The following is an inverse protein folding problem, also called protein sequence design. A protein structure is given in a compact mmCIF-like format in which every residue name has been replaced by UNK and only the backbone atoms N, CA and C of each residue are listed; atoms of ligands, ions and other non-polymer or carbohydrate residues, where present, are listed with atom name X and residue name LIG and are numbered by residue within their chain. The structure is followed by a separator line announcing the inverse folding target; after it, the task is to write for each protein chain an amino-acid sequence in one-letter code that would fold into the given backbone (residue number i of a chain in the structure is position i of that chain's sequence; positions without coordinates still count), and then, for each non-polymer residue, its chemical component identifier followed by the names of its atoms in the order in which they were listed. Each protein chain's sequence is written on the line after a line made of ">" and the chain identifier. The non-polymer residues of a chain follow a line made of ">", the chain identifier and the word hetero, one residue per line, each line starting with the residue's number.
data_IF_228138590882
#
_entry.id   IF_228138590882
#
_cell.length_a   1.000
_cell.length_b   1.000
_cell.length_c   1.000
_cell.angle_alpha   90.00
_cell.angle_beta   90.00
_cell.angle_gamma   90.00
#
_symmetry.space_group_name_H-M   'P 1'
#
loop_
_entity.id
_entity.type
_entity.pdbx_description
1 polymer ?
#
# COMPACT_ATOMS: atom_id res chain seq x y z
N UNK A 1 -22.32 8.09 -6.69
CA UNK A 1 -21.96 6.37 -7.27
C UNK A 1 -20.41 6.78 -7.30
N UNK A 2 -19.68 5.47 -7.21
CA UNK A 2 -18.40 5.78 -7.36
C UNK A 2 -17.20 4.26 -7.43
N UNK A 3 -17.14 3.90 -8.29
CA UNK A 3 -15.96 2.64 -9.07
C UNK A 3 -14.76 2.75 -8.24
N UNK A 4 -13.99 2.27 -7.68
CA UNK A 4 -13.23 2.33 -6.66
C UNK A 4 -12.44 0.77 -7.59
N UNK A 5 -11.14 1.08 -8.33
CA UNK A 5 -10.61 -0.18 -8.63
C UNK A 5 -9.08 -0.37 -8.21
N UNK A 6 -8.57 -1.33 -8.05
CA UNK A 6 -7.43 -2.13 -7.54
C UNK A 6 -6.29 -2.45 -8.35
N UNK A 7 -5.34 -2.04 -8.81
CA UNK A 7 -4.58 -3.50 -8.99
C UNK A 7 -4.72 -3.38 -10.67
N UNK A 8 -5.00 -2.12 -11.09
CA UNK A 8 -5.45 -2.24 -13.02
C UNK A 8 -4.43 -3.05 -13.73
N UNK A 9 -2.99 -3.03 -13.53
CA UNK A 9 -2.70 -3.30 -14.45
C UNK A 9 -2.96 -5.35 -14.71
N UNK A 10 -3.59 -5.78 -13.79
CA UNK A 10 -4.16 -6.91 -13.96
C UNK A 10 -5.03 -7.31 -15.13
N UNK A 11 -5.23 -6.68 -15.72
CA UNK A 11 -6.50 -6.52 -16.74
C UNK A 11 -5.62 -6.64 -18.28
N UNK A 12 -4.18 -6.18 -18.13
CA UNK A 12 -3.36 -6.32 -19.05
C UNK A 12 -2.92 -7.51 -19.42
N UNK A 13 -3.22 -7.59 -21.17
CA UNK A 13 -3.56 -9.02 -21.66
C UNK A 13 -4.09 -9.59 -22.08
N UNK A 14 -5.43 -8.99 -20.81
CA UNK A 14 -6.73 -9.85 -21.05
C UNK A 14 -7.73 -8.96 -21.70
N UNK A 15 -7.85 -9.53 -23.44
CA UNK A 15 -8.90 -8.60 -24.30
C UNK A 15 -10.03 -8.18 -23.82
N UNK A 16 -10.67 -9.53 -23.61
CA UNK A 16 -12.41 -9.48 -23.26
C UNK A 16 -12.37 -8.73 -21.77
N UNK A 17 -12.05 -8.49 -20.87
CA UNK A 17 -11.66 -7.84 -19.81
C UNK A 17 -11.15 -6.19 -19.83
N UNK A 18 -10.59 -6.38 -20.81
CA UNK A 18 -9.81 -4.76 -21.18
C UNK A 18 -11.19 -4.44 -22.17
N UNK A 19 -11.52 -4.70 -23.00
CA UNK A 19 -13.05 -4.29 -23.60
C UNK A 19 -14.51 -3.92 -22.52
N UNK A 20 -14.47 -4.73 -22.02
CA UNK A 20 -15.93 -4.74 -20.78
C UNK A 20 -15.76 -3.27 -19.97
N UNK A 21 -14.26 -3.42 -19.58
CA UNK A 21 -14.05 -2.24 -18.60
C UNK A 21 -13.83 -0.90 -19.57
N UNK A 22 -13.85 -0.97 -20.50
CA UNK A 22 -13.57 0.00 -21.47
C UNK A 22 -15.19 0.61 -21.23
N UNK A 23 -16.00 -0.12 -21.77
CA UNK A 23 -17.51 -0.11 -21.93
C UNK A 23 -17.99 0.50 -20.72
N UNK A 24 -17.73 0.19 -19.49
CA UNK A 24 -18.20 0.23 -18.01
C UNK A 24 -17.46 1.59 -17.52
N UNK A 25 -16.03 1.72 -18.27
CA UNK A 25 -15.55 3.23 -17.72
C UNK A 25 -16.41 4.60 -18.11
N UNK A 26 -16.39 4.09 -19.90
CA UNK A 26 -17.47 4.85 -20.50
C UNK A 26 -18.62 5.09 -19.95
N UNK A 27 -19.33 4.19 -19.47
CA UNK A 27 -20.64 4.72 -19.16
C UNK A 27 -20.47 5.07 -17.98
N UNK A 28 -20.19 4.81 -16.93
CA UNK A 28 -19.95 5.57 -15.59
C UNK A 28 -19.26 7.60 -15.97
N UNK A 29 -18.39 7.18 -16.59
CA UNK A 29 -17.78 9.05 -17.24
C UNK A 29 -18.86 9.38 -17.23
N UNK A 30 -19.73 9.20 -18.20
CA UNK A 30 -20.61 9.98 -19.08
C UNK A 30 -21.64 10.33 -18.38
N UNK A 31 -22.34 9.03 -17.50
CA UNK A 31 -22.71 9.05 -16.36
C UNK A 31 -22.75 10.57 -14.95
N UNK A 32 -21.02 10.93 -15.35
CA UNK A 32 -20.63 11.90 -13.73
C UNK A 32 -20.22 11.10 -13.12
N UNK A 33 -20.04 9.74 -13.03
CA UNK A 33 -19.64 9.22 -11.92
C UNK A 33 -18.31 8.91 -11.71
N UNK A 34 -17.59 9.13 -10.41
CA UNK A 34 -16.11 9.01 -9.74
C UNK A 34 -15.57 7.86 -10.01
N UNK A 35 -14.57 7.92 -10.57
CA UNK A 35 -13.65 6.49 -10.79
C UNK A 35 -12.47 7.02 -10.09
N UNK A 36 -11.88 5.75 -9.13
CA UNK A 36 -10.47 5.86 -8.96
C UNK A 36 -9.74 4.28 -9.46
N UNK A 37 -8.89 4.50 -9.79
CA UNK A 37 -7.91 3.49 -10.47
C UNK A 37 -6.48 3.64 -9.70
N UNK A 38 -6.66 2.48 -9.10
CA UNK A 38 -4.71 2.46 -8.36
C UNK A 38 -4.08 1.01 -9.51
N UNK A 39 -2.76 1.25 -9.35
CA UNK A 39 -1.54 0.81 -10.51
C UNK A 39 -0.44 0.51 -9.39
N UNK A 40 0.14 -0.26 -9.75
CA UNK A 40 1.49 -0.81 -8.93
C UNK A 40 2.34 0.26 -10.40
N UNK A 41 2.18 0.63 -11.58
CA UNK A 41 2.92 1.68 -12.47
C UNK A 41 2.51 2.95 -13.26
N UNK A 42 3.03 3.41 -13.77
CA UNK A 42 2.41 4.16 -14.68
C UNK A 42 1.80 3.48 -16.03
N UNK A 43 0.53 4.20 -16.32
CA UNK A 43 -0.66 3.52 -17.07
C UNK A 43 0.40 3.83 -18.66
N UNK A 44 1.70 4.14 -18.79
CA UNK A 44 2.62 4.37 -20.07
C UNK A 44 3.55 2.85 -19.98
N UNK A 45 3.38 2.06 -18.24
CA UNK A 45 4.38 1.11 -18.32
C UNK A 45 3.49 -0.52 -18.46
N UNK A 46 2.18 0.00 -18.20
CA UNK A 46 1.75 -1.54 -18.59
C UNK A 46 1.53 -2.01 -19.72
N UNK A 47 2.65 -2.90 -20.00
CA UNK A 47 2.37 -3.42 -21.40
C UNK A 47 1.42 -4.35 -21.45
N UNK A 48 1.22 -4.50 -22.92
CA UNK A 48 -0.52 -5.08 -23.14
C UNK A 48 -1.52 -4.36 -22.90
N UNK A 49 -1.65 -3.11 -22.60
CA UNK A 49 -2.43 -2.55 -21.89
C UNK A 49 -3.29 -1.50 -23.46
N UNK A 50 -4.58 -1.93 -23.61
CA UNK A 50 -4.80 -1.01 -24.48
C UNK A 50 -4.67 0.54 -24.74
N UNK A 51 -4.56 0.84 -26.10
CA UNK A 51 -3.90 2.01 -26.43
C UNK A 51 -4.96 3.08 -25.67
N UNK A 52 -6.03 2.22 -25.95
CA UNK A 52 -7.26 3.50 -25.78
C UNK A 52 -8.00 3.50 -24.12
N UNK A 53 -7.64 2.60 -23.52
CA UNK A 53 -7.40 2.94 -21.88
C UNK A 53 -6.61 3.71 -21.27
N UNK A 54 -4.96 3.93 -21.73
CA UNK A 54 -3.97 3.97 -21.61
C UNK A 54 -4.66 5.84 -21.51
N UNK A 55 -5.07 5.83 -22.44
CA UNK A 55 -5.35 7.58 -22.83
C UNK A 55 -6.53 7.98 -21.85
N UNK A 56 -7.14 7.00 -21.59
CA UNK A 56 -8.18 7.43 -20.53
C UNK A 56 -7.55 7.48 -19.27
N UNK A 57 -6.64 6.70 -18.50
CA UNK A 57 -6.15 6.85 -17.03
C UNK A 57 -5.92 8.25 -17.23
N UNK A 58 -5.48 8.70 -18.82
CA UNK A 58 -4.24 10.26 -18.41
C UNK A 58 -5.53 10.96 -18.55
N UNK A 59 -6.68 11.23 -18.47
CA UNK A 59 -8.19 11.83 -18.33
C UNK A 59 -8.20 13.12 -17.25
N UNK A 60 -7.71 11.72 -16.25
CA UNK A 60 -7.66 11.90 -14.81
C UNK A 60 -6.64 12.62 -14.06
N UNK A 61 -6.98 13.14 -13.01
CA UNK A 61 -5.96 13.40 -12.23
C UNK A 61 -4.96 12.04 -11.81
N UNK A 62 -3.93 11.89 -12.10
CA UNK A 62 -2.40 11.31 -11.77
C UNK A 62 -1.87 11.79 -10.26
N UNK A 63 -2.05 10.81 -9.52
CA UNK A 63 -0.88 11.21 -8.37
C UNK A 63 -0.14 10.24 -8.18
N UNK A 64 1.07 10.34 -8.13
CA UNK A 64 1.91 9.60 -7.66
C UNK A 64 2.60 8.97 -6.38
N UNK A 65 2.54 7.89 -5.98
CA UNK A 65 2.84 7.32 -4.37
C UNK A 65 4.13 7.19 -4.51
N UNK A 66 4.91 8.02 -3.89
CA UNK A 66 6.32 7.39 -4.03
C UNK A 66 6.88 6.63 -2.15
N UNK A 67 8.32 6.23 -2.02
CA UNK A 67 8.39 5.34 -1.31
C UNK A 67 8.40 6.53 -0.29
N UNK A 68 8.05 6.46 1.11
CA UNK A 68 8.18 7.47 2.38
C UNK A 68 9.85 7.34 3.02
N UNK A 69 9.88 8.88 3.29
CA UNK A 69 11.55 8.92 3.97
C UNK A 69 11.22 8.58 5.50
N UNK A 70 12.26 8.45 6.08
CA UNK A 70 13.05 7.79 7.26
C UNK A 70 11.62 8.42 8.29
N UNK A 71 11.44 10.06 8.51
CA UNK A 71 10.25 10.64 9.52
C UNK A 71 9.19 10.18 8.69
N UNK A 72 8.55 10.06 7.61
CA UNK A 72 7.30 9.23 7.62
C UNK A 72 7.08 7.61 7.78
N UNK A 73 8.50 6.77 7.68
CA UNK A 73 8.16 5.69 8.10
C UNK A 73 8.05 5.54 9.74
N UNK A 74 8.38 6.37 10.64
CA UNK A 74 8.76 6.40 11.83
C UNK A 74 6.91 6.90 12.53
N UNK A 75 6.56 7.85 11.43
CA UNK A 75 5.12 8.11 11.74
C UNK A 75 4.23 7.21 11.23
N UNK A 76 4.48 6.33 10.32
CA UNK A 76 3.89 4.94 9.93
C UNK A 76 3.90 4.16 11.16
N UNK A 77 5.01 3.95 11.82
CA UNK A 77 4.99 2.46 12.68
C UNK A 77 4.24 3.30 14.07
N UNK A 78 4.75 4.75 14.15
CA UNK A 78 3.85 4.78 15.44
C UNK A 78 2.34 4.91 15.24
N UNK A 79 1.89 5.76 14.07
CA UNK A 79 0.51 5.27 14.17
C UNK A 79 -0.36 4.38 14.22
N UNK A 80 0.59 3.12 13.27
CA UNK A 80 0.23 1.88 13.74
C UNK A 80 -0.06 1.00 15.16
N UNK A 81 0.93 1.59 15.74
CA UNK A 81 1.05 0.87 17.44
C UNK A 81 -0.20 2.05 17.88
N UNK A 82 -0.33 3.15 17.38
CA UNK A 82 -1.66 4.65 18.61
C UNK A 82 -2.89 3.69 17.67
N UNK A 83 -3.24 3.05 16.43
CA UNK A 83 -4.38 2.06 16.05
C UNK A 83 -4.50 1.02 16.90
N UNK A 84 -3.36 0.29 17.02
CA UNK A 84 -4.01 -1.06 17.68
C UNK A 84 -3.84 -0.95 19.66
N UNK A 85 -3.53 0.32 20.20
CA UNK A 85 -3.11 1.05 21.54
C UNK A 85 -2.40 0.31 22.15
N UNK A 86 -1.04 -0.16 21.64
CA UNK A 86 0.02 -0.92 21.67
C UNK A 86 1.23 0.91 22.24
N UNK A 87 1.78 0.85 23.30
CA UNK A 87 2.57 1.86 24.00
C UNK A 87 4.15 1.83 23.62
N UNK A 88 3.94 2.10 22.29
CA UNK A 88 5.26 1.65 21.28
C UNK A 88 6.76 2.79 21.78
N UNK A 89 7.88 2.56 22.11
CA UNK A 89 8.71 3.57 22.59
C UNK A 89 9.40 3.53 21.19
N UNK A 90 10.00 5.27 21.38
CA UNK A 90 10.21 5.95 20.13
C UNK A 90 11.41 5.24 19.99
N UNK A 91 12.53 4.94 20.32
CA UNK A 91 13.56 4.02 20.00
C UNK A 91 13.53 2.68 19.34
N UNK A 92 12.39 2.15 19.39
CA UNK A 92 11.82 0.93 18.39
C UNK A 92 11.26 0.99 17.29
N UNK A 93 10.58 2.06 17.50
CA UNK A 93 9.71 2.51 16.27
C UNK A 93 10.95 3.06 15.45
N UNK A 94 12.28 3.56 15.86
CA UNK A 94 13.25 4.28 14.92
C UNK A 94 13.93 2.92 14.32
N UNK A 95 14.09 1.98 15.45
CA UNK A 95 14.64 0.79 14.94
C UNK A 95 14.06 0.21 14.06
N UNK A 96 13.12 0.02 13.95
CA UNK A 96 12.20 -0.67 12.71
C UNK A 96 11.95 0.22 11.57
N UNK A 97 11.58 1.45 11.76
CA UNK A 97 11.91 2.06 10.23
C UNK A 97 13.16 2.95 9.79
N UNK A 98 14.17 2.10 10.30
CA UNK A 98 15.81 2.16 9.78
C UNK A 98 15.95 1.50 9.44
N UNK A 99 15.74 -0.50 9.84
CA UNK A 99 15.87 -1.79 9.52
C UNK A 99 14.85 -1.84 7.94
N UNK A 100 13.74 -1.92 7.79
CA UNK A 100 12.67 -1.83 7.01
C UNK A 100 12.43 -0.39 5.78
N UNK A 101 13.16 -1.19 5.26
CA UNK A 101 12.82 0.86 4.38
C UNK A 101 11.67 0.55 3.37
N UNK A 102 12.10 -0.71 2.72
CA UNK A 102 11.38 -0.45 0.90
C UNK A 102 9.85 -0.90 0.95
N UNK A 103 8.75 -1.29 2.08
CA UNK A 103 7.64 -1.82 2.13
C UNK A 103 6.94 -1.51 3.64
N UNK A 104 6.04 -0.51 3.42
CA UNK A 104 4.87 -0.37 4.51
C UNK A 104 4.94 -1.26 4.92
N UNK A 105 4.17 -2.47 4.26
CA UNK A 105 3.66 -3.56 4.78
C UNK A 105 3.98 -4.33 5.83
N UNK A 106 5.82 -4.12 5.54
CA UNK A 106 6.38 -5.06 6.30
C UNK A 106 6.70 -4.43 7.86
N UNK A 107 6.39 -2.74 7.86
CA UNK A 107 6.58 -2.12 8.98
C UNK A 107 5.48 -2.32 9.51
N UNK A 108 4.35 -2.05 9.14
CA UNK A 108 3.12 -2.19 9.52
C UNK A 108 3.23 -4.22 10.19
N UNK A 109 3.81 -5.15 9.64
CA UNK A 109 3.38 -6.22 9.87
C UNK A 109 4.49 -6.63 11.43
N UNK A 110 5.70 -5.78 11.34
CA UNK A 110 6.36 -5.41 12.56
C UNK A 110 5.68 -4.94 13.71
N UNK A 111 5.32 -3.96 14.03
CA UNK A 111 4.18 -3.40 14.62
C UNK A 111 3.39 -4.67 15.05
N UNK A 112 2.68 -5.03 14.12
CA UNK A 112 1.48 -6.04 14.26
C UNK A 112 2.15 -7.41 15.19
N UNK A 113 3.23 -7.54 14.79
CA UNK A 113 4.05 -8.51 15.91
C UNK A 113 4.39 -8.63 16.97
N UNK A 114 5.07 -7.44 17.14
CA UNK A 114 4.94 -6.50 18.72
C UNK A 114 3.92 -6.38 18.86
N UNK A 115 2.79 -6.05 18.75
CA UNK A 115 1.68 -6.26 19.85
C UNK A 115 1.20 -7.52 19.90
N UNK A 116 1.41 -8.53 19.01
CA UNK A 116 1.07 -10.08 19.40
C UNK A 116 1.91 -10.67 20.74
N UNK A 117 2.68 -10.41 20.62
CA UNK A 117 3.99 -10.70 21.68
C UNK A 117 3.73 -9.76 22.92
N UNK A 118 3.12 -9.02 23.03
CA UNK A 118 2.23 -8.28 23.98
C UNK A 118 1.08 -8.53 24.51
N UNK A 119 0.04 -8.93 23.66
CA UNK A 119 -1.42 -9.45 23.93
C UNK A 119 -1.08 -10.87 24.45
N UNK A 120 -0.32 -11.73 23.88
CA UNK A 120 -0.38 -13.39 23.98
C UNK A 120 0.56 -13.49 25.31
N UNK A 121 1.93 -12.97 25.19
CA UNK A 121 2.83 -13.45 26.15
C UNK A 121 2.94 -12.31 27.51
N UNK A 122 3.01 -11.09 27.43
CA UNK A 122 2.77 -9.67 28.29
C UNK A 122 4.09 -9.50 27.98
N UNK A 123 5.11 -9.94 26.69
CA UNK A 123 6.34 -9.18 26.66
C UNK A 123 6.13 -7.54 26.19
N UNK A 124 6.96 -6.32 27.00
CA UNK A 124 7.25 -5.30 26.40
C UNK A 124 7.85 -5.30 25.20
N UNK A 125 7.45 -4.34 24.17
CA UNK A 125 8.28 -4.02 22.84
C UNK A 125 9.50 -3.58 23.13
N UNK A 126 10.45 -4.12 23.53
CA UNK A 126 11.59 -3.03 23.36
C UNK A 126 12.47 -3.79 22.26
N UNK A 127 13.74 -3.04 21.93
CA UNK A 127 14.05 -3.07 20.74
C UNK A 127 14.69 -4.77 20.55
N UNK A 128 14.96 -5.27 21.50
CA UNK A 128 15.30 -7.34 21.81
C UNK A 128 14.03 -7.62 20.88
N UNK A 129 12.96 -7.57 21.10
CA UNK A 129 12.06 -7.54 20.87
C UNK A 129 11.64 -7.52 19.43
N UNK A 130 11.57 -6.24 19.14
CA UNK A 130 12.10 -5.86 17.84
C UNK A 130 12.64 -6.67 16.90
N UNK A 131 13.93 -6.73 17.04
CA UNK A 131 14.49 -7.58 16.27
C UNK A 131 14.35 -8.96 16.04
N UNK A 132 13.58 -9.66 16.87
CA UNK A 132 13.06 -11.06 16.64
C UNK A 132 11.83 -10.94 15.66
N UNK A 133 11.12 -10.02 15.69
CA UNK A 133 9.68 -9.20 15.40
C UNK A 133 10.19 -9.10 13.29
N UNK A 134 11.71 -8.48 13.12
CA UNK A 134 12.10 -8.39 12.11
C UNK A 134 12.51 -9.09 11.56
N UNK A 135 13.55 -10.43 12.37
CA UNK A 135 14.17 -11.31 11.62
C UNK A 135 14.01 -11.82 10.44
N UNK A 136 12.46 -12.26 10.51
CA UNK A 136 12.24 -13.31 9.31
C UNK A 136 11.80 -12.56 7.93
N UNK A 137 11.95 -10.85 8.05
CA UNK A 137 11.67 -9.77 7.09
C UNK A 137 13.06 -9.50 6.45
N UNK A 138 13.84 -9.46 6.99
CA UNK A 138 15.21 -9.31 6.73
C UNK A 138 15.93 -10.13 5.34
N UNK A 139 15.61 -11.55 6.07
CA UNK A 139 16.15 -12.83 5.41
C UNK A 139 15.95 -13.08 3.70
#
# INVERSE_FOLDING_TARGET
>A
DLLLVDDIQFIAGKESTQEEFFHTFNSLHDAHKQIVIASDRPAKEIKSLEERLRTRFEWGLTADVQPPDFETRVAIVKRKAELLHLDLPEDVAEFIANHLKNNIRQLEGAVKKLNAYYMLEGIQPVISVAQNAIKDILN
#
